data_IF_023746962371
#
_entry.id   IF_023746962371
#
_cell.length_a   1.000
_cell.length_b   1.000
_cell.length_c   1.000
_cell.angle_alpha   90.00
_cell.angle_beta   90.00
_cell.angle_gamma   90.00
#
_symmetry.space_group_name_H-M   'P 1'
#
loop_
_entity.id
_entity.type
_entity.pdbx_description
1 polymer ?
#
# COMPACT_ATOMS: atom_id res chain seq x y z
N UNK A 1 -3.83 17.99 10.28
CA UNK A 1 -2.76 17.15 9.41
C UNK A 1 -3.30 15.32 9.54
N UNK A 2 -4.52 14.72 9.49
CA UNK A 2 -5.37 13.51 10.13
C UNK A 2 -5.50 13.20 8.61
N UNK A 3 -4.71 12.13 7.69
CA UNK A 3 -5.61 12.13 6.48
C UNK A 3 -5.60 10.42 6.71
N UNK A 4 -5.03 10.06 7.58
CA UNK A 4 -4.95 8.44 8.36
C UNK A 4 -5.43 8.61 9.58
N UNK A 5 -6.82 8.28 10.20
CA UNK A 5 -7.27 8.02 11.40
C UNK A 5 -6.46 7.59 12.16
N UNK A 6 -6.13 7.97 13.74
CA UNK A 6 -5.22 7.24 14.52
C UNK A 6 -5.53 5.18 14.80
N UNK A 7 -6.38 4.89 14.14
CA UNK A 7 -6.93 3.58 14.43
C UNK A 7 -6.76 2.49 13.07
N UNK A 8 -6.50 3.09 12.05
CA UNK A 8 -6.63 2.44 10.68
C UNK A 8 -4.86 2.41 9.82
N UNK A 9 -3.81 1.70 9.88
CA UNK A 9 -2.99 2.14 8.91
C UNK A 9 -3.04 2.33 7.83
N UNK A 10 -3.03 3.17 7.05
CA UNK A 10 -2.92 3.17 5.71
C UNK A 10 -2.66 2.71 4.93
N UNK A 11 -3.22 1.66 3.86
CA UNK A 11 -2.90 0.86 2.81
C UNK A 11 -2.20 1.70 1.50
N UNK A 12 -1.38 1.13 1.29
CA UNK A 12 0.05 1.75 0.24
C UNK A 12 0.05 0.74 -0.96
N UNK A 13 -0.58 1.35 -2.53
CA UNK A 13 -0.08 -0.03 -3.27
C UNK A 13 0.80 0.84 -4.44
N UNK A 14 2.26 0.75 -4.43
CA UNK A 14 3.29 1.22 -5.00
C UNK A 14 3.09 0.85 -6.56
N UNK A 15 2.97 1.61 -7.79
CA UNK A 15 3.24 0.97 -8.79
C UNK A 15 5.02 0.88 -8.98
N UNK A 16 5.58 -0.40 -8.87
CA UNK A 16 6.46 -1.11 -8.82
C UNK A 16 6.96 -1.82 -10.76
N UNK A 17 6.62 -0.98 -11.43
CA UNK A 17 6.95 -1.15 -13.01
C UNK A 17 8.00 -0.19 -13.16
N UNK A 18 8.16 -1.07 -14.42
CA UNK A 18 9.59 -0.74 -15.45
C UNK A 18 10.22 0.66 -15.68
N UNK A 19 9.84 1.85 -14.66
CA UNK A 19 9.93 3.35 -15.17
C UNK A 19 10.96 3.61 -13.36
N UNK A 20 11.63 4.74 -13.63
CA UNK A 20 12.19 5.32 -12.50
C UNK A 20 11.24 5.41 -11.36
N UNK A 21 10.10 6.42 -11.92
CA UNK A 21 9.28 6.80 -11.08
C UNK A 21 8.65 5.54 -10.14
N UNK A 22 8.48 4.44 -10.90
CA UNK A 22 8.04 3.21 -10.17
C UNK A 22 8.78 2.41 -9.12
N UNK A 23 10.42 2.71 -9.31
CA UNK A 23 11.11 2.08 -8.65
C UNK A 23 11.31 3.64 -6.93
N UNK A 24 11.23 4.41 -7.48
CA UNK A 24 11.49 5.65 -6.10
C UNK A 24 10.05 5.23 -5.85
N UNK A 25 8.58 5.21 -6.39
CA UNK A 25 7.36 4.89 -5.39
C UNK A 25 7.45 3.48 -4.88
N UNK A 26 8.02 2.70 -5.41
CA UNK A 26 8.50 1.13 -4.36
C UNK A 26 9.27 1.45 -3.22
N UNK A 27 10.26 2.30 -3.45
CA UNK A 27 11.22 2.15 -2.18
C UNK A 27 10.69 3.24 -0.87
N UNK A 28 9.67 4.20 -1.87
CA UNK A 28 8.69 4.79 -0.67
C UNK A 28 8.08 4.22 0.23
N UNK A 29 7.29 3.49 -0.59
CA UNK A 29 6.13 2.65 -0.01
C UNK A 29 6.74 1.26 1.27
N UNK A 30 8.01 0.96 1.08
CA UNK A 30 8.97 -0.06 1.47
C UNK A 30 9.25 0.45 2.84
N UNK A 31 9.23 1.72 2.63
CA UNK A 31 10.02 3.10 3.97
C UNK A 31 8.80 3.31 4.79
N UNK A 32 7.82 3.78 4.42
CA UNK A 32 6.73 3.67 5.29
C UNK A 32 5.70 2.81 6.23
N UNK A 33 5.88 1.22 4.87
CA UNK A 33 5.89 -0.23 5.59
C UNK A 33 6.41 -0.28 6.94
N UNK A 34 8.42 -0.40 6.54
CA UNK A 34 9.31 -0.50 7.55
C UNK A 34 9.00 0.14 8.68
N UNK A 35 8.75 1.67 8.58
CA UNK A 35 8.70 2.56 9.47
C UNK A 35 7.49 2.57 10.69
N UNK A 36 6.46 1.51 10.25
CA UNK A 36 5.01 1.12 10.90
C UNK A 36 4.00 2.49 10.27
N UNK A 37 4.13 2.99 9.35
CA UNK A 37 3.55 4.36 9.35
C UNK A 37 2.48 4.07 8.42
N UNK A 38 2.63 2.90 7.82
CA UNK A 38 1.49 2.41 6.36
C UNK A 38 1.40 1.01 6.22
N UNK A 39 0.78 0.41 5.50
CA UNK A 39 1.24 -1.01 5.32
C UNK A 39 0.70 -1.15 3.85
N UNK A 40 1.58 -1.92 3.26
CA UNK A 40 1.86 -2.54 2.05
C UNK A 40 0.87 -3.22 1.37
N UNK A 41 0.03 -3.43 0.39
CA UNK A 41 -0.74 -3.93 -0.42
C UNK A 41 -0.29 -4.23 -1.83
N UNK A 42 -0.28 -5.74 -2.02
CA UNK A 42 0.16 -6.10 -3.39
C UNK A 42 -1.53 -5.53 -4.35
N UNK A 43 -1.12 -5.02 -5.79
CA UNK A 43 -2.35 -4.28 -6.11
C UNK A 43 -3.49 -5.45 -7.09
N UNK A 44 -2.31 -6.58 -7.46
CA UNK A 44 -2.94 -7.75 -8.44
C UNK A 44 -3.59 -8.51 -7.71
N UNK A 45 -3.10 -8.68 -6.54
CA UNK A 45 -4.14 -9.40 -5.46
C UNK A 45 -5.80 -8.65 -5.38
N UNK A 46 -5.64 -7.79 -5.31
CA UNK A 46 -7.17 -6.66 -5.03
C UNK A 46 -7.50 -7.26 -6.65
N UNK A 47 -6.90 -7.16 -8.01
CA UNK A 47 -7.37 -7.71 -9.04
C UNK A 47 -8.29 -8.85 -9.01
N UNK A 48 -7.13 -9.79 -8.71
CA UNK A 48 -7.20 -11.71 -8.19
C UNK A 48 -8.43 -11.55 -7.33
N UNK A 49 -9.42 -10.68 -6.63
CA UNK A 49 -10.08 -10.78 -6.14
C UNK A 49 -10.08 -11.38 -4.54
N UNK A 50 -8.88 -11.37 -4.56
CA UNK A 50 -8.90 -12.44 -2.56
C UNK A 50 -9.16 -11.87 -1.97
N UNK A 51 -9.86 -12.50 -1.19
CA UNK A 51 -11.04 -12.29 -0.20
C UNK A 51 -10.28 -11.57 0.95
N UNK A 52 -8.64 -12.14 1.31
CA UNK A 52 -8.71 -11.16 2.38
C UNK A 52 -8.08 -9.50 2.02
N UNK A 53 -7.60 -9.51 0.54
CA UNK A 53 -6.87 -8.36 0.61
C UNK A 53 -7.74 -7.20 -0.09
N UNK A 54 -9.38 -8.16 -0.52
CA UNK A 54 -10.59 -6.78 -0.65
C UNK A 54 -10.62 -6.24 0.58
N UNK A 55 -11.10 -7.57 1.38
CA UNK A 55 -11.41 -6.99 2.76
C UNK A 55 -10.83 -6.00 3.56
N UNK A 56 -9.55 -5.42 3.20
CA UNK A 56 -8.30 -4.92 3.71
C UNK A 56 -8.52 -3.85 3.05
N UNK A 57 -8.84 -3.59 1.83
CA UNK A 57 -9.28 -2.11 0.53
C UNK A 57 -10.36 -1.69 1.29
N UNK A 58 -11.42 -1.93 2.05
CA UNK A 58 -12.68 -1.59 2.55
C UNK A 58 -12.97 -1.11 3.76
N UNK A 59 -11.40 -1.13 4.47
CA UNK A 59 -11.81 -0.98 5.89
C UNK A 59 -11.13 0.62 6.19
#
# INVERSE_FOLDING_TARGET
SDCCGSSNKCLVYACSGGSNVGQLSNEAAKTLDSSGDASMGCMSGLGGHVSGMVASAKS
#
